data_IF_988729214372
#
_entry.id   IF_988729214372
#
_cell.length_a   1.000
_cell.length_b   1.000
_cell.length_c   1.000
_cell.angle_alpha   90.00
_cell.angle_beta   90.00
_cell.angle_gamma   90.00
#
_symmetry.space_group_name_H-M   'P 1'
#
loop_
_entity.id
_entity.type
_entity.pdbx_description
1 polymer ?
#
# COMPACT_ATOMS: atom_id res chain seq x y z
N UNK A 1 47.52 17.73 4.11
CA UNK A 1 47.64 17.12 5.73
C UNK A 1 46.20 16.20 5.06
N UNK A 2 46.58 14.98 5.63
CA UNK A 2 45.96 13.83 5.42
C UNK A 2 45.80 13.39 6.97
N UNK A 3 44.80 13.45 8.00
CA UNK A 3 44.03 13.05 8.97
C UNK A 3 44.28 10.96 8.23
N UNK A 4 45.47 10.23 8.62
CA UNK A 4 45.25 8.96 9.14
C UNK A 4 44.99 8.68 9.93
N UNK A 5 43.52 8.64 10.36
CA UNK A 5 43.40 7.46 11.30
C UNK A 5 42.88 6.40 10.66
N UNK A 6 43.71 4.98 11.29
CA UNK A 6 43.54 3.80 11.26
C UNK A 6 42.15 3.43 11.90
N UNK A 7 41.22 3.38 10.93
CA UNK A 7 40.33 2.90 11.43
C UNK A 7 39.40 1.42 11.21
N UNK A 8 40.56 0.69 10.94
CA UNK A 8 40.64 -0.47 10.07
C UNK A 8 39.29 -1.10 8.97
N UNK A 9 38.73 0.36 8.61
CA UNK A 9 37.57 0.16 7.45
C UNK A 9 37.97 0.07 6.10
N UNK A 10 37.79 -0.92 5.44
CA UNK A 10 38.03 -1.48 4.11
C UNK A 10 36.76 -1.54 3.53
N UNK A 11 36.53 -0.55 2.17
CA UNK A 11 35.73 -0.42 1.61
C UNK A 11 35.38 -0.02 0.25
N UNK A 12 34.83 0.71 -0.21
CA UNK A 12 34.70 1.65 -1.71
C UNK A 12 33.50 2.67 -1.77
N UNK A 13 33.70 3.38 -2.52
CA UNK A 13 32.77 4.93 -2.85
C UNK A 13 32.51 4.46 -4.52
N UNK A 14 31.67 4.42 -4.52
CA UNK A 14 30.44 4.56 -6.24
C UNK A 14 30.19 6.08 -6.41
N UNK A 15 30.42 6.79 -7.61
CA UNK A 15 29.45 8.07 -7.94
C UNK A 15 28.95 7.59 -9.87
N UNK A 16 27.79 7.53 -9.63
CA UNK A 16 26.87 7.08 -10.89
C UNK A 16 26.47 8.35 -10.57
N UNK A 17 25.71 8.67 -12.15
CA UNK A 17 24.62 9.54 -12.57
C UNK A 17 23.13 8.98 -12.39
N UNK A 18 22.61 9.54 -12.39
CA UNK A 18 20.82 9.45 -11.96
C UNK A 18 19.84 9.51 -13.29
N UNK A 19 20.94 10.80 -14.18
CA UNK A 19 20.31 11.33 -15.36
C UNK A 19 20.66 10.70 -17.00
N UNK A 20 19.82 10.62 -17.80
CA UNK A 20 20.09 9.96 -19.14
C UNK A 20 20.66 10.58 -20.13
N UNK A 21 20.90 12.49 -19.57
CA UNK A 21 21.35 13.32 -20.43
C UNK A 21 23.02 13.75 -20.20
N UNK A 22 23.61 12.89 -18.70
CA UNK A 22 24.47 12.95 -18.82
C UNK A 22 25.33 11.70 -18.74
N UNK A 23 26.66 11.73 -20.19
CA UNK A 23 27.42 11.05 -20.29
C UNK A 23 28.67 10.66 -19.31
N UNK A 24 28.63 11.13 -18.35
CA UNK A 24 30.02 10.38 -17.80
C UNK A 24 29.60 9.20 -17.09
N UNK A 25 31.25 9.10 -17.10
CA UNK A 25 31.39 7.60 -16.75
C UNK A 25 31.13 7.34 -15.22
N UNK A 26 31.21 5.70 -14.49
CA UNK A 26 31.12 5.69 -12.86
C UNK A 26 32.75 6.52 -12.18
N UNK A 27 32.60 6.63 -11.36
CA UNK A 27 33.54 7.07 -10.56
C UNK A 27 33.93 6.03 -9.60
N UNK A 28 34.40 4.82 -9.24
CA UNK A 28 35.11 3.85 -8.24
C UNK A 28 36.10 3.96 -7.57
N UNK A 29 36.07 4.41 -6.15
CA UNK A 29 37.29 4.10 -5.63
C UNK A 29 37.31 3.32 -4.53
N UNK A 30 38.66 2.34 -4.57
CA UNK A 30 38.32 1.04 -4.04
C UNK A 30 39.70 1.00 -3.17
N UNK A 31 39.08 0.13 -1.54
CA UNK A 31 40.44 0.12 -0.38
C UNK A 31 40.96 -1.15 -1.45
N UNK A 32 42.34 -1.13 -1.11
CA UNK A 32 43.06 -2.92 -1.38
C UNK A 32 41.66 -4.19 -1.43
N UNK A 33 41.46 -4.21 0.01
CA UNK A 33 41.28 -5.69 -0.03
C UNK A 33 39.35 -5.37 -0.43
N UNK A 34 38.67 -4.48 -0.48
CA UNK A 34 37.46 -4.08 -1.17
C UNK A 34 37.46 -4.01 -2.89
N UNK A 35 38.83 -3.56 -3.35
CA UNK A 35 38.71 -4.67 -4.79
C UNK A 35 38.59 -5.91 -4.99
N UNK A 36 40.14 -6.40 -3.92
CA UNK A 36 39.92 -7.84 -4.48
C UNK A 36 38.47 -8.48 -3.94
N UNK A 37 37.77 -8.02 -3.05
CA UNK A 37 36.63 -8.55 -2.52
C UNK A 37 35.27 -8.23 -3.91
N UNK A 38 35.49 -7.84 -4.61
CA UNK A 38 34.85 -7.49 -5.95
C UNK A 38 34.92 -7.88 -7.14
N UNK A 39 36.29 -8.51 -7.53
CA UNK A 39 37.32 -9.67 -7.88
C UNK A 39 36.87 -10.71 -8.06
N UNK A 40 37.40 -11.40 -6.67
CA UNK A 40 37.63 -12.71 -6.13
C UNK A 40 36.34 -13.51 -5.97
N UNK A 41 35.46 -12.54 -5.18
CA UNK A 41 34.39 -12.91 -4.24
C UNK A 41 32.69 -12.49 -5.35
N UNK A 42 32.83 -11.75 -5.58
CA UNK A 42 31.63 -11.27 -6.63
C UNK A 42 31.88 -11.63 -7.68
N UNK A 43 33.19 -11.72 -8.48
CA UNK A 43 33.22 -11.81 -9.50
C UNK A 43 32.49 -10.94 -10.84
N UNK A 44 33.06 -9.90 -10.71
CA UNK A 44 32.85 -8.71 -11.01
C UNK A 44 33.57 -7.84 -11.16
N UNK A 45 34.25 -7.45 -12.71
CA UNK A 45 35.32 -6.45 -12.90
C UNK A 45 34.08 -5.27 -12.15
N UNK A 46 35.24 -4.12 -11.48
CA UNK A 46 35.07 -3.08 -10.96
C UNK A 46 34.06 -2.31 -11.48
N UNK A 47 34.53 -1.84 -12.79
CA UNK A 47 34.18 -1.04 -13.61
C UNK A 47 32.73 -1.72 -14.42
N UNK A 48 32.65 -3.05 -14.15
CA UNK A 48 30.92 -3.41 -14.58
C UNK A 48 30.04 -3.37 -13.68
N UNK A 49 30.76 -3.24 -12.40
CA UNK A 49 30.06 -3.17 -11.16
C UNK A 49 29.19 -1.51 -11.15
N UNK A 50 30.30 -0.97 -11.50
CA UNK A 50 30.14 0.63 -11.52
C UNK A 50 28.58 0.89 -13.20
N UNK A 51 28.50 0.17 -13.80
CA UNK A 51 27.70 0.27 -14.77
C UNK A 51 26.44 -0.12 -14.85
N UNK A 52 26.40 -1.69 -13.78
CA UNK A 52 25.31 -2.34 -13.27
C UNK A 52 24.52 -1.13 -12.40
N UNK A 53 25.19 -0.30 -11.34
CA UNK A 53 24.72 0.51 -10.67
C UNK A 53 24.29 1.72 -11.61
N UNK A 54 24.60 2.09 -12.42
CA UNK A 54 24.44 3.38 -13.26
C UNK A 54 23.36 2.89 -13.47
N UNK A 55 23.14 1.45 -14.55
CA UNK A 55 21.93 1.10 -15.48
C UNK A 55 20.68 1.29 -14.33
N UNK A 56 20.89 0.70 -12.62
CA UNK A 56 20.26 0.08 -11.90
C UNK A 56 18.95 1.87 -11.85
N UNK A 57 20.14 2.07 -10.93
CA UNK A 57 19.89 4.13 -10.76
C UNK A 57 18.86 4.31 -11.98
N UNK A 58 19.44 4.58 -13.37
CA UNK A 58 18.85 5.42 -14.71
C UNK A 58 17.03 4.23 -15.04
N UNK A 59 17.37 3.10 -14.96
CA UNK A 59 15.93 2.57 -14.85
C UNK A 59 14.94 2.55 -13.94
N UNK A 60 15.24 3.17 -13.04
CA UNK A 60 14.17 3.31 -11.67
C UNK A 60 13.87 2.30 -11.21
N UNK A 61 14.66 1.29 -11.57
CA UNK A 61 14.04 -0.18 -10.88
C UNK A 61 13.80 -0.25 -9.74
N UNK A 62 14.71 0.80 -8.89
CA UNK A 62 14.41 1.13 -7.50
C UNK A 62 13.01 0.85 -7.31
N UNK A 63 12.24 1.88 -8.15
CA UNK A 63 10.65 2.36 -7.86
C UNK A 63 9.89 0.56 -7.88
N UNK A 64 10.35 -0.22 -8.08
CA UNK A 64 9.99 -1.95 -8.76
C UNK A 64 10.77 -2.68 -7.27
N UNK A 65 12.35 -2.55 -7.38
CA UNK A 65 12.75 -3.83 -6.24
C UNK A 65 13.08 -3.30 -5.06
N UNK A 66 13.32 -2.13 -4.52
CA UNK A 66 13.74 -1.81 -3.02
C UNK A 66 12.16 -2.49 -2.83
N UNK A 67 12.76 -3.29 -1.55
CA UNK A 67 11.65 -3.34 -0.17
C UNK A 67 10.98 -1.52 -0.41
N UNK A 68 9.94 -1.36 -0.75
CA UNK A 68 8.89 -0.12 -0.80
C UNK A 68 9.89 0.75 0.69
N UNK A 69 10.18 1.88 0.76
CA UNK A 69 9.93 2.67 2.31
C UNK A 69 8.63 1.86 2.45
N UNK A 70 8.44 1.01 3.46
CA UNK A 70 7.03 0.45 4.33
C UNK A 70 6.44 1.64 4.89
N UNK A 71 5.38 2.60 4.52
CA UNK A 71 4.96 3.19 4.59
C UNK A 71 4.74 2.67 6.36
N UNK A 72 4.47 3.12 7.36
CA UNK A 72 4.20 1.96 8.64
C UNK A 72 2.82 2.15 8.40
N UNK A 73 2.79 0.79 8.83
CA UNK A 73 1.24 0.27 8.36
C UNK A 73 -0.05 1.34 8.95
N UNK A 74 0.15 2.12 9.98
CA UNK A 74 -1.01 2.49 10.15
C UNK A 74 -1.22 3.86 9.26
N UNK A 75 -0.31 4.40 8.59
CA UNK A 75 -0.28 4.90 7.80
C UNK A 75 -1.17 4.49 6.52
N UNK A 76 -0.94 3.68 6.19
CA UNK A 76 -1.36 2.64 4.79
C UNK A 76 -3.04 2.71 5.38
N UNK A 77 -3.40 2.64 6.52
CA UNK A 77 -4.45 1.88 7.20
C UNK A 77 -4.94 3.19 7.13
N UNK A 78 -4.46 4.48 7.54
CA UNK A 78 -5.07 5.69 7.26
C UNK A 78 -5.64 6.03 6.08
N UNK A 79 -4.66 6.07 5.22
CA UNK A 79 -4.28 6.30 3.89
C UNK A 79 -6.10 5.61 2.72
N UNK A 80 -6.66 4.40 3.18
CA UNK A 80 -7.34 3.31 2.81
C UNK A 80 -8.76 4.10 3.81
N UNK A 81 -8.63 4.41 4.79
CA UNK A 81 -10.01 4.94 5.32
C UNK A 81 -10.43 6.65 5.11
N UNK A 82 -9.39 7.14 4.54
CA UNK A 82 -9.52 8.28 4.00
C UNK A 82 -10.00 8.05 2.47
N UNK A 83 -9.89 7.09 1.60
CA UNK A 83 -9.98 6.95 0.20
C UNK A 83 -11.70 6.59 0.10
N UNK A 84 -11.78 5.61 1.74
CA UNK A 84 -13.05 5.06 1.55
C UNK A 84 -14.41 6.04 2.32
N UNK A 85 -13.79 7.17 2.98
CA UNK A 85 -14.49 7.96 3.39
C UNK A 85 -14.86 9.09 2.51
N UNK A 86 -13.57 9.35 1.55
CA UNK A 86 -13.94 10.62 0.66
C UNK A 86 -14.82 9.85 -0.67
N UNK A 87 -14.67 8.55 -0.85
CA UNK A 87 -15.86 7.74 -2.17
C UNK A 87 -17.18 7.70 -1.41
N UNK A 88 -17.16 7.64 -0.15
CA UNK A 88 -18.80 8.12 0.62
C UNK A 88 -19.42 9.11 0.67
N UNK A 89 -18.26 10.24 1.15
CA UNK A 89 -18.81 11.70 0.92
C UNK A 89 -19.08 12.22 -0.30
N UNK A 90 -18.26 11.65 -1.29
CA UNK A 90 -18.74 11.74 -2.80
C UNK A 90 -19.70 11.65 -3.61
N UNK A 91 -19.81 9.99 -3.76
CA UNK A 91 -21.25 9.45 -3.55
C UNK A 91 -22.85 10.06 -2.92
N UNK A 92 -22.88 10.10 -1.86
CA UNK A 92 -23.83 10.69 -0.56
C UNK A 92 -23.96 12.35 -1.59
N UNK A 93 -23.40 12.81 -1.67
CA UNK A 93 -23.09 14.05 -2.52
C UNK A 93 -24.22 13.67 -3.71
N UNK A 94 -23.67 13.08 -4.78
CA UNK A 94 -24.37 12.74 -5.60
C UNK A 94 -25.79 11.97 -6.00
N UNK A 95 -26.12 11.36 -4.53
CA UNK A 95 -27.41 10.94 -4.45
C UNK A 95 -28.24 11.43 -3.29
N UNK A 96 -27.72 12.82 -3.16
CA UNK A 96 -28.49 13.58 -2.58
C UNK A 96 -29.31 13.37 -0.95
N UNK A 97 -27.79 12.51 -0.29
CA UNK A 97 -28.72 12.01 0.63
C UNK A 97 -27.85 13.46 1.73
N UNK A 98 -29.17 14.02 2.16
CA UNK A 98 -29.41 14.95 3.01
C UNK A 98 -28.33 15.61 4.25
N UNK A 99 -27.53 14.29 4.79
CA UNK A 99 -26.54 14.30 5.85
C UNK A 99 -25.40 13.64 5.60
N UNK A 100 -24.21 13.85 5.88
CA UNK A 100 -23.07 13.43 5.80
C UNK A 100 -23.01 12.26 6.58
N UNK A 101 -23.16 11.52 5.93
CA UNK A 101 -22.96 9.42 6.35
C UNK A 101 -21.23 9.48 7.10
N UNK A 102 -20.79 9.47 8.07
CA UNK A 102 -19.37 8.90 8.15
C UNK A 102 -19.36 7.57 8.32
N UNK A 103 -18.08 7.03 7.96
CA UNK A 103 -17.74 5.59 7.71
C UNK A 103 -17.82 4.59 9.43
N UNK A 104 -18.50 4.05 9.34
CA UNK A 104 -19.07 3.35 10.62
C UNK A 104 -18.61 1.42 10.46
N UNK A 105 -17.30 1.09 10.81
CA UNK A 105 -17.40 -0.41 10.54
C UNK A 105 -17.45 -1.56 11.28
N UNK A 106 -17.67 -1.25 12.86
CA UNK A 106 -18.29 -1.80 13.76
C UNK A 106 -20.36 -2.26 13.25
N UNK A 107 -20.22 -1.29 12.66
CA UNK A 107 -21.82 -1.31 12.33
C UNK A 107 -22.07 -1.06 11.10
N UNK A 108 -21.82 -1.28 10.35
CA UNK A 108 -21.69 -0.93 8.62
C UNK A 108 -23.05 -1.43 8.09
N UNK A 109 -23.46 -2.91 8.40
CA UNK A 109 -24.44 -3.30 7.97
C UNK A 109 -25.58 -2.35 8.24
N UNK A 110 -25.74 -1.55 9.57
CA UNK A 110 -26.77 -1.11 9.98
C UNK A 110 -26.95 0.02 9.84
N UNK A 111 -25.47 1.19 10.12
CA UNK A 111 -25.62 2.49 9.92
C UNK A 111 -25.70 2.89 8.24
N UNK A 112 -24.93 2.24 7.70
CA UNK A 112 -24.66 2.59 5.96
C UNK A 112 -25.88 1.44 4.98
N UNK A 113 -25.82 0.48 5.10
CA UNK A 113 -26.39 -0.79 4.44
C UNK A 113 -27.98 -0.25 4.53
N UNK A 114 -28.44 -0.69 5.67
CA UNK A 114 -29.44 0.05 6.12
C UNK A 114 -30.45 0.51 6.57
N UNK A 115 -29.57 2.20 6.39
CA UNK A 115 -30.27 2.93 6.84
C UNK A 115 -30.10 3.81 5.83
N UNK A 116 -29.04 3.94 5.13
CA UNK A 116 -28.90 4.87 4.05
C UNK A 116 -28.82 4.12 2.73
N UNK A 117 -29.14 2.68 2.26
CA UNK A 117 -29.66 2.21 1.31
C UNK A 117 -28.17 1.76 0.55
N UNK A 118 -26.85 2.10 1.01
CA UNK A 118 -25.84 1.99 0.55
C UNK A 118 -24.69 0.77 0.60
N UNK A 119 -23.91 0.30 -0.12
CA UNK A 119 -22.75 -0.40 0.11
C UNK A 119 -21.73 -0.21 -0.86
N UNK A 120 -20.47 -0.85 -0.29
CA UNK A 120 -19.29 -1.07 -1.30
C UNK A 120 -19.37 -2.30 -1.41
N UNK A 121 -18.98 -2.75 -2.95
CA UNK A 121 -18.79 -3.44 -3.51
C UNK A 121 -17.74 -3.99 -4.09
N UNK A 122 -17.53 -5.12 -4.09
CA UNK A 122 -15.98 -5.62 -4.63
C UNK A 122 -15.17 -5.07 -3.98
N UNK A 123 -15.24 -4.95 -2.30
CA UNK A 123 -14.28 -5.15 -1.92
C UNK A 123 -12.89 -6.37 -1.41
N UNK A 124 -11.79 -6.36 -2.11
CA UNK A 124 -11.05 -7.54 -2.14
C UNK A 124 -10.60 -8.07 -0.87
N UNK A 125 -11.35 -7.18 0.39
CA UNK A 125 -10.95 -8.38 1.70
C UNK A 125 -12.03 -9.53 2.14
N UNK A 126 -11.89 -10.56 2.80
CA UNK A 126 -12.18 -11.70 2.79
C UNK A 126 -13.12 -11.61 4.00
N UNK A 127 -14.54 -11.18 3.77
CA UNK A 127 -15.66 -11.62 4.71
C UNK A 127 -16.15 -10.05 5.00
N UNK A 128 -17.35 -9.70 5.76
CA UNK A 128 -17.85 -8.48 5.84
C UNK A 128 -16.54 -7.00 6.15
N UNK A 129 -17.63 -6.29 5.75
CA UNK A 129 -16.43 -4.85 5.87
C UNK A 129 -16.67 -4.71 7.28
N UNK A 130 -15.50 -4.88 7.35
CA UNK A 130 -14.46 -4.65 8.96
C UNK A 130 -13.65 -3.49 9.21
N UNK A 131 -13.39 -3.20 9.94
CA UNK A 131 -11.83 -2.62 10.62
C UNK A 131 -10.55 -2.97 9.94
N UNK A 132 -9.94 -1.74 8.75
CA UNK A 132 -9.11 -1.95 8.43
C UNK A 132 -7.67 -2.25 9.16
N UNK A 133 -7.35 -2.10 10.54
CA UNK A 133 -6.69 -2.61 11.05
C UNK A 133 -6.75 -3.99 11.84
N UNK A 134 -7.84 -4.52 11.72
CA UNK A 134 -8.59 -5.96 11.41
C UNK A 134 -7.90 -6.83 10.53
N UNK A 135 -8.33 -5.98 9.03
CA UNK A 135 -8.29 -6.13 8.06
C UNK A 135 -7.24 -7.26 6.97
N UNK A 136 -5.88 -7.52 8.33
CA UNK A 136 -5.03 -8.36 8.01
C UNK A 136 -3.25 -7.40 7.21
N UNK A 137 -3.06 -8.67 7.06
CA UNK A 137 -1.34 -7.64 7.08
C UNK A 137 -1.23 -7.07 5.68
N UNK A 138 -0.06 -6.20 5.40
CA UNK A 138 0.18 -5.22 4.32
C UNK A 138 -0.64 -5.63 3.31
N UNK A 139 -0.54 -6.90 2.12
CA UNK A 139 -0.38 -7.05 0.69
C UNK A 139 -2.05 -7.43 0.54
N UNK A 140 -3.03 -7.45 2.03
CA UNK A 140 -4.51 -7.02 1.59
C UNK A 140 -5.35 -5.43 1.60
N UNK A 141 -4.25 -4.41 2.49
CA UNK A 141 -4.76 -3.19 2.58
C UNK A 141 -3.61 -2.76 1.25
N UNK A 142 -2.84 -3.15 0.50
CA UNK A 142 -2.30 -2.73 -0.78
C UNK A 142 -3.14 -2.95 -1.78
N UNK A 143 -3.92 -4.20 -2.15
CA UNK A 143 -4.86 -4.73 -2.76
C UNK A 143 -5.89 -4.08 -2.56
N UNK A 144 -6.80 -3.46 -1.94
CA UNK A 144 -7.91 -2.71 -1.35
C UNK A 144 -7.65 -0.95 -1.86
N UNK A 145 -6.75 -0.75 -1.63
CA UNK A 145 -5.87 0.51 -2.08
C UNK A 145 -5.61 0.30 -3.65
N UNK A 146 -5.40 -0.16 -4.08
CA UNK A 146 -5.16 -0.79 -5.53
C UNK A 146 -6.81 -0.67 -6.18
N UNK A 147 -7.51 -1.55 -5.61
CA UNK A 147 -9.08 -1.93 -6.02
C UNK A 147 -9.72 -0.35 -5.67
N UNK A 148 -9.60 0.58 -5.28
CA UNK A 148 -10.37 1.89 -4.65
C UNK A 148 -10.00 2.88 -5.71
N UNK A 149 -8.45 2.74 -5.89
CA UNK A 149 -7.78 3.62 -7.23
C UNK A 149 -8.61 3.74 -8.80
N UNK A 150 -8.39 2.17 -8.87
CA UNK A 150 -9.01 1.79 -10.20
C UNK A 150 -10.41 1.50 -10.30
N UNK A 151 -11.28 1.59 -9.12
CA UNK A 151 -12.62 2.12 -8.81
C UNK A 151 -13.50 0.95 -8.81
N UNK A 152 -12.67 0.09 -8.96
CA UNK A 152 -13.47 -1.54 -8.77
C UNK A 152 -13.82 -2.03 -7.70
N UNK A 153 -13.56 -1.25 -6.58
CA UNK A 153 -14.11 -1.03 -5.48
C UNK A 153 -14.88 0.09 -5.30
N UNK A 154 -16.63 0.36 -5.26
CA UNK A 154 -17.02 1.26 -5.09
C UNK A 154 -18.12 1.35 -4.46
N UNK A 155 -18.60 2.51 -4.57
CA UNK A 155 -19.71 2.66 -3.81
C UNK A 155 -21.35 2.58 -4.44
N UNK A 156 -22.17 1.31 -4.21
CA UNK A 156 -23.60 1.63 -5.01
C UNK A 156 -24.70 1.59 -4.16
N UNK A 157 -26.00 2.02 -5.01
CA UNK A 157 -27.41 2.21 -3.83
C UNK A 157 -27.99 1.14 -4.15
N UNK A 158 -28.31 0.74 -3.15
CA UNK A 158 -28.81 -0.59 -2.77
C UNK A 158 -30.50 -0.73 -3.42
N UNK A 159 -31.25 -1.28 -3.94
CA UNK A 159 -32.76 -1.41 -4.62
C UNK A 159 -32.94 -1.81 -3.14
N UNK A 160 -34.64 -1.70 -2.71
CA UNK A 160 -35.34 -2.54 -2.16
C UNK A 160 -35.62 -3.89 -1.76
N UNK A 161 -34.96 -4.54 -3.02
CA UNK A 161 -34.95 -6.25 -3.16
C UNK A 161 -33.59 -6.66 -3.27
N UNK A 162 -32.40 -6.08 -3.12
CA UNK A 162 -31.00 -5.82 -2.69
C UNK A 162 -31.02 -5.91 -1.01
N UNK A 163 -31.44 -4.58 -0.61
CA UNK A 163 -31.22 -4.84 0.53
C UNK A 163 -31.91 -5.95 1.42
N UNK A 164 -33.15 -6.10 1.25
CA UNK A 164 -33.98 -7.18 1.62
C UNK A 164 -32.90 -8.22 1.41
N UNK A 165 -31.96 -8.81 0.91
CA UNK A 165 -31.43 -10.02 0.26
C UNK A 165 -30.44 -9.69 1.05
N UNK A 166 -29.47 -8.89 1.63
CA UNK A 166 -28.59 -8.69 1.94
C UNK A 166 -28.79 -8.76 3.92
N UNK A 167 -29.94 -8.22 4.09
CA UNK A 167 -30.03 -8.41 5.47
C UNK A 167 -30.37 -9.40 5.37
N UNK A 168 -31.29 -10.69 5.11
CA UNK A 168 -31.17 -11.77 5.25
C UNK A 168 -29.86 -12.57 4.97
N UNK A 169 -29.27 -12.35 4.14
CA UNK A 169 -27.52 -13.04 4.12
C UNK A 169 -27.01 -12.65 5.64
N UNK A 170 -27.36 -11.24 6.55
CA UNK A 170 -26.72 -10.92 7.64
C UNK A 170 -27.41 -11.40 8.53
N UNK A 171 -28.57 -11.78 8.73
CA UNK A 171 -29.39 -12.62 9.48
C UNK A 171 -28.63 -13.75 9.48
N UNK A 172 -28.47 -14.91 8.41
CA UNK A 172 -27.68 -16.28 8.40
C UNK A 172 -26.31 -15.88 8.77
N UNK A 173 -25.87 -15.14 8.99
CA UNK A 173 -24.42 -15.12 9.60
C UNK A 173 -24.50 -14.58 10.86
N UNK A 174 -25.14 -13.90 11.12
CA UNK A 174 -25.40 -14.28 12.59
C UNK A 174 -25.74 -14.96 13.47
N UNK A 175 -26.72 -15.64 13.09
CA UNK A 175 -27.06 -16.92 13.06
C UNK A 175 -26.12 -17.82 13.62
N UNK A 176 -25.11 -17.97 12.54
CA UNK A 176 -23.64 -18.53 12.86
C UNK A 176 -22.85 -18.04 13.82
N UNK A 177 -23.05 -17.39 14.29
CA UNK A 177 -22.30 -16.47 15.23
C UNK A 177 -21.43 -15.29 15.09
N UNK A 178 -21.75 -14.69 13.58
CA UNK A 178 -21.01 -13.84 13.15
C UNK A 178 -21.62 -12.63 13.56
N UNK A 179 -20.20 -11.73 14.47
CA UNK A 179 -20.66 -10.04 15.13
C UNK A 179 -21.15 -9.14 13.79
N UNK A 180 -21.90 -9.41 13.32
CA UNK A 180 -22.27 -8.48 11.82
C UNK A 180 -23.05 -7.51 12.47
N UNK A 181 -23.89 -7.57 13.87
CA UNK A 181 -24.73 -6.34 14.41
C UNK A 181 -24.12 -6.44 15.82
N UNK A 182 -23.20 -5.42 16.31
CA UNK A 182 -22.79 -4.86 17.30
C UNK A 182 -24.03 -4.22 18.29
N UNK A 183 -24.43 -4.82 19.22
CA UNK A 183 -25.17 -3.81 20.39
C UNK A 183 -23.84 -2.89 20.81
N UNK A 184 -24.76 -1.24 20.84
CA UNK A 184 -24.50 -0.08 21.61
C UNK A 184 -24.10 -0.45 23.32
N UNK A 185 -22.99 -0.15 23.15
CA UNK A 185 -22.43 0.10 24.65
C UNK A 185 -22.70 1.28 25.28
#
# INVERSE_FOLDING_TARGET
MALCAHTSTEGFYAAVRSSIEDLSEPKLFFTKKAEKFVKEVLDVEPHHLGLKLKSYIISGLHEHTAPHHQRPLNKLVSECHTFIQEGLDSFTLETNIRHKVKMNYPNYERNIVKRCGIALINCPLSGPVCNLSKAGGRAKLDKLTDTLKSHTCHWVTLTDEERATQMKENCLHQARGEGIYMARK
#
